data_IF_872544657755
#
_entry.id   IF_872544657755
#
_cell.length_a   1.000
_cell.length_b   1.000
_cell.length_c   1.000
_cell.angle_alpha   90.00
_cell.angle_beta   90.00
_cell.angle_gamma   90.00
#
_symmetry.space_group_name_H-M   'P 1'
#
loop_
_entity.id
_entity.type
_entity.pdbx_description
1 polymer ?
#
# COMPACT_ATOMS: atom_id res chain seq x y z
N UNK A 1 35.73 2.58 1.49
CA UNK A 1 35.39 2.79 2.93
C UNK A 1 34.81 1.41 3.04
N UNK A 2 35.28 0.57 4.32
CA UNK A 2 34.61 -0.93 4.76
C UNK A 2 32.78 -0.04 5.45
N UNK A 3 32.22 -0.08 4.82
CA UNK A 3 30.67 0.02 5.27
C UNK A 3 30.15 -0.45 6.61
N UNK A 4 30.37 0.65 7.46
CA UNK A 4 29.96 -0.02 9.07
C UNK A 4 29.14 -0.98 9.21
N UNK A 5 29.07 -1.92 9.71
CA UNK A 5 27.99 -3.03 10.44
C UNK A 5 27.07 -2.32 11.08
N UNK A 6 25.55 -2.40 10.37
CA UNK A 6 24.30 -1.77 11.01
C UNK A 6 23.92 -1.54 12.50
N UNK A 7 24.72 -2.81 13.12
CA UNK A 7 24.92 -2.97 14.57
C UNK A 7 25.85 -2.09 15.62
N UNK A 8 26.70 -1.31 15.06
CA UNK A 8 27.45 -0.23 15.49
C UNK A 8 26.83 1.35 15.40
N UNK A 9 25.78 0.93 14.75
CA UNK A 9 25.11 2.64 15.06
C UNK A 9 24.25 2.73 16.18
N UNK A 10 24.70 3.65 16.81
CA UNK A 10 23.73 3.37 18.48
C UNK A 10 22.81 4.64 18.86
N UNK A 11 22.84 5.54 17.87
CA UNK A 11 21.65 6.69 17.44
C UNK A 11 21.19 6.80 16.48
N UNK A 12 20.06 7.98 16.07
CA UNK A 12 19.28 8.36 15.76
C UNK A 12 20.26 9.68 14.16
N UNK A 13 21.05 10.19 14.88
CA UNK A 13 21.71 11.12 13.94
C UNK A 13 23.17 10.04 13.62
N UNK A 14 23.49 8.91 14.02
CA UNK A 14 24.57 8.39 13.34
C UNK A 14 23.42 7.23 12.40
N UNK A 15 22.10 6.93 12.31
CA UNK A 15 21.39 6.66 11.38
C UNK A 15 21.25 7.02 10.40
N UNK A 16 21.21 8.35 10.39
CA UNK A 16 20.80 9.29 9.03
C UNK A 16 21.97 9.47 8.77
N UNK A 17 23.17 9.85 9.17
CA UNK A 17 24.47 10.26 8.45
C UNK A 17 25.08 8.48 7.52
N UNK A 18 24.65 7.54 8.43
CA UNK A 18 24.83 6.21 7.52
C UNK A 18 23.70 6.37 6.09
N UNK A 19 22.85 6.76 6.24
CA UNK A 19 21.73 6.53 5.21
C UNK A 19 21.89 7.61 4.18
N UNK A 20 22.33 9.41 4.77
CA UNK A 20 22.78 9.92 3.50
C UNK A 20 24.34 9.71 2.91
N UNK A 21 25.00 9.07 3.68
CA UNK A 21 26.32 8.85 3.44
C UNK A 21 26.25 7.53 1.82
N UNK A 22 25.17 6.64 2.16
CA UNK A 22 25.08 5.74 1.71
C UNK A 22 24.61 6.00 0.17
N UNK A 23 23.30 7.06 0.27
CA UNK A 23 22.91 7.43 -0.58
C UNK A 23 22.97 8.20 -1.70
N UNK A 24 24.14 9.17 -1.34
CA UNK A 24 25.27 10.01 -1.86
C UNK A 24 26.35 9.20 -2.77
N UNK A 25 26.93 7.98 -2.48
CA UNK A 25 27.77 7.04 -3.32
C UNK A 25 26.87 6.69 -3.69
N UNK A 26 25.43 5.72 -3.38
CA UNK A 26 24.62 5.39 -4.84
C UNK A 26 24.38 6.55 -5.99
N UNK A 27 23.98 7.06 -5.56
CA UNK A 27 23.63 8.62 -6.70
C UNK A 27 24.77 8.75 -7.67
N UNK A 28 25.92 8.60 -6.88
CA UNK A 28 27.09 9.11 -7.71
C UNK A 28 27.35 7.78 -8.46
N UNK A 29 26.97 6.63 -8.48
CA UNK A 29 27.41 5.17 -8.93
C UNK A 29 26.32 5.25 -10.34
N UNK A 30 24.89 5.69 -9.64
CA UNK A 30 23.49 5.83 -10.52
C UNK A 30 23.96 6.45 -11.78
N UNK A 31 24.46 7.70 -11.45
CA UNK A 31 24.69 9.00 -12.12
C UNK A 31 25.76 8.13 -13.52
N UNK A 32 26.96 7.28 -13.12
CA UNK A 32 27.74 6.66 -13.68
C UNK A 32 27.49 5.51 -14.52
N UNK A 33 25.93 5.11 -14.36
CA UNK A 33 25.39 3.91 -14.56
C UNK A 33 26.22 2.86 -14.09
N UNK A 34 26.85 2.30 -13.44
CA UNK A 34 27.62 1.61 -12.64
C UNK A 34 26.93 1.50 -11.22
N UNK A 35 25.69 1.14 -11.24
CA UNK A 35 24.92 0.84 -9.96
C UNK A 35 25.32 -0.80 -9.22
N UNK A 36 26.70 -0.79 -8.23
CA UNK A 36 27.01 -1.77 -7.68
C UNK A 36 26.06 -2.27 -6.81
N UNK A 37 25.60 -1.13 -5.96
CA UNK A 37 24.57 -2.18 -4.49
C UNK A 37 23.10 -1.38 -4.94
N UNK A 38 22.13 -1.95 -4.11
CA UNK A 38 20.92 -1.70 -3.95
C UNK A 38 20.79 0.04 -3.33
N UNK A 39 19.89 0.47 -3.98
CA UNK A 39 19.02 1.89 -3.14
C UNK A 39 18.72 1.78 -1.87
N UNK A 40 18.51 2.57 -1.27
CA UNK A 40 17.59 2.62 -0.22
C UNK A 40 16.54 2.71 -0.08
N UNK A 41 15.57 1.79 0.29
CA UNK A 41 14.18 1.38 0.53
C UNK A 41 13.40 1.10 1.87
N UNK A 42 12.34 2.29 1.51
CA UNK A 42 11.61 1.63 2.85
C UNK A 42 10.13 1.23 2.50
N UNK A 43 9.80 0.43 3.66
CA UNK A 43 8.63 -0.19 3.46
C UNK A 43 7.68 0.32 4.80
N UNK A 44 6.49 0.89 4.01
CA UNK A 44 5.40 1.44 4.80
C UNK A 44 4.83 0.44 5.28
N UNK A 45 4.47 0.21 6.80
CA UNK A 45 3.50 -0.90 7.31
C UNK A 45 2.45 -0.42 8.15
N UNK A 46 1.10 -0.51 8.52
CA UNK A 46 0.32 -0.41 9.34
C UNK A 46 0.73 -1.91 10.23
N UNK A 47 0.46 -0.95 11.82
CA UNK A 47 0.28 -1.90 12.81
C UNK A 47 -1.23 -1.45 13.55
N UNK A 48 -1.06 -2.48 14.34
CA UNK A 48 -2.48 -1.90 15.45
C UNK A 48 -2.01 -1.18 16.86
N UNK A 49 -3.24 0.15 17.04
CA UNK A 49 -2.90 0.90 17.88
C UNK A 49 -4.24 0.39 18.92
N UNK A 50 -3.47 -0.24 20.33
CA UNK A 50 -4.42 -1.02 21.09
C UNK A 50 -5.24 -0.58 21.83
N UNK A 51 -6.34 0.14 20.96
CA UNK A 51 -7.40 0.79 22.03
C UNK A 51 -9.00 -0.14 21.80
N UNK A 52 -8.60 -1.14 21.19
CA UNK A 52 -9.99 -1.57 20.81
C UNK A 52 -9.46 -3.88 22.07
N UNK A 53 -9.72 -2.78 23.87
CA UNK A 53 -9.95 -3.77 24.33
C UNK A 53 -8.95 -4.76 24.89
N UNK A 54 -7.77 -5.12 24.14
CA UNK A 54 -6.78 -6.12 23.90
C UNK A 54 -5.17 -5.71 24.59
N UNK A 55 -4.50 -6.13 25.48
CA UNK A 55 -3.49 -5.62 25.93
C UNK A 55 -3.01 -4.94 24.95
N UNK A 56 -2.48 -3.46 24.82
CA UNK A 56 -1.40 -3.40 24.27
C UNK A 56 -0.30 -3.84 23.88
N UNK A 57 -0.32 -4.47 22.52
CA UNK A 57 1.21 -5.07 22.62
C UNK A 57 1.99 -4.12 21.78
N UNK A 58 3.38 -4.88 22.42
CA UNK A 58 4.32 -3.96 22.12
C UNK A 58 4.82 -4.41 20.91
N UNK A 59 5.87 -3.25 20.34
CA UNK A 59 6.25 -3.86 18.73
C UNK A 59 6.98 -4.92 18.83
N UNK A 60 7.90 -4.98 19.81
CA UNK A 60 9.01 -5.58 20.48
C UNK A 60 8.08 -7.38 20.47
N UNK A 61 6.69 -7.49 20.75
CA UNK A 61 5.91 -8.65 20.74
C UNK A 61 5.34 -9.20 19.66
N UNK A 62 4.73 -7.85 18.80
CA UNK A 62 4.33 -8.23 17.39
C UNK A 62 5.67 -8.51 16.36
N UNK A 63 6.54 -8.35 16.57
CA UNK A 63 7.97 -8.96 15.98
C UNK A 63 8.70 -10.26 16.34
N UNK A 64 8.91 -9.86 17.56
CA UNK A 64 9.47 -11.06 18.09
C UNK A 64 8.93 -12.55 18.32
N UNK A 65 7.41 -12.41 17.61
CA UNK A 65 6.95 -13.90 17.25
C UNK A 65 7.34 -14.31 16.19
N UNK A 66 7.76 -13.39 15.28
CA UNK A 66 8.10 -13.87 14.13
C UNK A 66 9.96 -13.84 13.69
N UNK A 67 10.26 -14.43 15.22
CA UNK A 67 11.79 -14.00 14.90
C UNK A 67 12.83 -12.88 15.03
N UNK A 68 11.83 -11.88 15.01
CA UNK A 68 12.75 -10.68 14.87
C UNK A 68 12.73 -9.56 16.07
N UNK A 69 14.06 -9.24 16.44
CA UNK A 69 14.46 -8.57 17.38
C UNK A 69 14.65 -7.16 17.12
N UNK A 70 14.17 -6.40 18.09
CA UNK A 70 14.31 -5.03 18.36
C UNK A 70 15.04 -4.33 19.20
N UNK A 71 16.00 -3.91 18.38
CA UNK A 71 16.89 -2.93 19.54
C UNK A 71 16.74 -1.48 19.78
N UNK A 72 16.23 -0.89 20.75
CA UNK A 72 16.14 0.33 20.81
C UNK A 72 16.98 1.48 20.64
N UNK A 73 17.27 2.28 19.73
CA UNK A 73 17.80 3.15 19.34
C UNK A 73 17.65 4.89 20.04
N UNK A 74 16.39 4.66 20.17
CA UNK A 74 15.68 6.06 20.71
C UNK A 74 14.13 5.75 21.50
N UNK A 75 13.12 6.25 21.27
CA UNK A 75 11.98 6.18 21.57
C UNK A 75 11.56 5.56 20.70
N UNK A 76 11.52 6.02 19.45
CA UNK A 76 10.67 5.64 18.15
C UNK A 76 11.59 5.27 17.23
N UNK A 77 12.73 4.71 16.97
CA UNK A 77 14.02 4.15 16.62
C UNK A 77 14.38 2.78 16.75
N UNK A 78 14.56 1.72 16.03
CA UNK A 78 14.76 0.25 16.18
C UNK A 78 15.63 -0.05 15.21
N UNK A 79 16.80 -1.00 15.94
CA UNK A 79 17.90 -1.90 14.86
C UNK A 79 16.56 -3.00 14.67
N UNK A 80 16.24 -2.99 13.37
CA UNK A 80 15.84 -4.99 12.99
C UNK A 80 16.87 -5.96 12.67
N UNK A 81 16.65 -6.76 13.54
CA UNK A 81 17.58 -8.23 13.33
C UNK A 81 16.55 -9.11 13.26
N UNK A 82 16.52 -10.48 11.97
CA UNK A 82 16.24 -11.04 11.84
C UNK A 82 16.52 -12.61 12.05
N UNK A 83 16.27 -13.89 12.72
CA UNK A 83 16.92 -14.76 13.54
C UNK A 83 17.58 -15.44 11.84
N UNK A 84 16.96 -15.73 10.72
CA UNK A 84 16.79 -16.10 9.76
C UNK A 84 18.06 -15.31 8.75
N UNK A 85 17.44 -13.96 8.44
CA UNK A 85 18.30 -13.23 7.55
C UNK A 85 19.24 -11.98 8.09
N UNK A 86 19.57 -12.04 9.59
CA UNK A 86 20.29 -11.42 9.86
C UNK A 86 20.14 -9.77 9.77
N UNK A 87 20.94 -8.62 9.36
CA UNK A 87 20.41 -7.16 9.79
C UNK A 87 19.59 -6.89 8.72
N UNK A 88 18.71 -6.58 9.23
CA UNK A 88 17.59 -6.17 7.98
C UNK A 88 17.40 -4.68 7.78
N UNK A 89 17.92 -3.81 8.84
CA UNK A 89 17.66 -2.19 8.93
C UNK A 89 17.59 -1.32 10.15
N UNK A 90 16.78 -0.56 10.02
CA UNK A 90 15.99 0.40 10.85
C UNK A 90 14.57 0.15 10.96
N UNK A 91 13.79 0.36 12.10
CA UNK A 91 11.92 0.50 11.97
C UNK A 91 12.01 1.56 12.82
N UNK A 92 11.29 2.91 12.51
CA UNK A 92 11.24 3.52 12.53
C UNK A 92 9.75 3.85 12.99
N UNK A 93 8.82 4.19 14.29
CA UNK A 93 7.49 4.74 14.50
C UNK A 93 7.21 6.04 13.82
N UNK A 94 6.36 6.01 13.24
CA UNK A 94 6.25 7.72 12.12
C UNK A 94 5.35 7.84 12.96
N UNK A 95 4.13 7.30 12.93
CA UNK A 95 2.78 7.56 13.64
C UNK A 95 2.21 6.46 14.78
N UNK A 96 1.68 6.77 15.50
CA UNK A 96 1.18 5.16 16.56
C UNK A 96 0.73 4.01 15.57
N UNK A 97 0.09 4.10 14.69
CA UNK A 97 -0.40 2.89 13.66
C UNK A 97 0.50 2.60 12.60
N UNK A 98 1.54 3.57 12.40
CA UNK A 98 2.03 3.58 10.81
C UNK A 98 4.00 4.23 10.91
N UNK A 99 4.24 1.97 10.97
CA UNK A 99 6.16 2.40 11.00
C UNK A 99 7.02 2.32 9.60
N UNK A 100 8.18 2.65 9.40
CA UNK A 100 8.37 2.61 8.34
C UNK A 100 10.28 1.59 8.57
N UNK A 101 9.89 0.49 7.81
CA UNK A 101 11.26 -0.37 7.93
C UNK A 101 12.20 0.58 6.35
N UNK A 102 13.30 1.10 7.31
CA UNK A 102 14.54 1.64 6.06
C UNK A 102 15.70 0.33 6.25
N UNK A 103 15.67 -0.11 4.71
CA UNK A 103 16.81 -1.23 4.52
C UNK A 103 17.38 -0.78 3.52
N UNK A 104 19.17 -0.46 3.82
CA UNK A 104 19.57 -1.30 2.80
C UNK A 104 19.77 -2.31 1.63
N UNK A 105 18.83 -3.20 1.82
CA UNK A 105 18.76 -4.89 1.15
C UNK A 105 18.32 -4.74 -0.63
N UNK A 106 18.42 -5.53 -1.05
CA UNK A 106 18.29 -5.57 -2.32
C UNK A 106 16.55 -5.87 -2.36
N UNK A 107 15.72 -5.46 -3.08
CA UNK A 107 14.35 -5.05 -2.92
C UNK A 107 13.62 -6.48 -2.76
N UNK A 108 14.33 -7.61 -4.07
CA UNK A 108 13.63 -9.00 -3.09
C UNK A 108 13.44 -9.90 -2.13
N UNK A 109 14.65 -9.28 -1.36
CA UNK A 109 14.93 -9.82 0.18
C UNK A 109 13.88 -8.98 0.95
N UNK A 110 13.89 -7.48 0.75
CA UNK A 110 13.42 -7.13 1.58
C UNK A 110 11.75 -6.96 1.38
N UNK A 111 11.32 -7.08 0.26
CA UNK A 111 10.00 -7.36 0.08
C UNK A 111 9.67 -9.01 0.09
N UNK A 112 10.37 -10.15 0.52
CA UNK A 112 10.11 -11.25 0.77
C UNK A 112 10.28 -11.19 2.50
N UNK A 113 10.70 -10.44 2.74
CA UNK A 113 11.11 -10.76 4.46
C UNK A 113 9.49 -9.79 5.02
N UNK A 114 9.04 -8.97 4.12
CA UNK A 114 7.80 -7.80 4.67
C UNK A 114 6.87 -8.84 4.48
N UNK A 115 7.01 -9.44 3.32
CA UNK A 115 5.70 -10.25 2.86
C UNK A 115 5.43 -11.33 3.89
N UNK A 116 7.04 -12.18 4.20
CA UNK A 116 6.60 -13.32 5.31
C UNK A 116 6.07 -12.74 6.57
N UNK A 117 6.08 -11.25 6.97
CA UNK A 117 5.85 -10.57 8.37
C UNK A 117 4.50 -10.45 8.07
N UNK A 118 3.93 -9.58 7.14
CA UNK A 118 3.08 -8.83 6.88
C UNK A 118 1.19 -10.54 6.90
N UNK A 119 1.77 -11.35 6.16
CA UNK A 119 1.29 -12.25 5.75
C UNK A 119 0.88 -13.35 6.83
N UNK A 120 2.37 -13.47 7.65
CA UNK A 120 2.18 -14.27 9.28
C UNK A 120 1.82 -13.48 10.68
N UNK A 121 1.61 -12.41 9.99
CA UNK A 121 1.00 -11.49 11.17
C UNK A 121 -0.60 -10.81 11.04
N UNK A 122 -1.73 -11.16 12.15
CA UNK A 122 -2.71 -10.17 11.44
C UNK A 122 -2.83 -9.18 11.92
N UNK A 123 -1.88 -8.86 13.08
CA UNK A 123 -1.57 -7.49 13.66
C UNK A 123 -0.74 -6.50 12.77
N UNK A 124 0.18 -6.82 11.50
CA UNK A 124 0.44 -6.47 10.67
C UNK A 124 -0.04 -5.99 9.26
N UNK A 125 0.03 -4.74 8.18
CA UNK A 125 -0.32 -4.75 7.69
C UNK A 125 0.22 -3.68 6.30
N UNK A 126 0.67 -4.12 4.56
CA UNK A 126 0.92 -2.93 4.38
C UNK A 126 -0.19 -1.61 4.52
N UNK A 127 0.63 -0.54 4.38
CA UNK A 127 0.36 1.05 3.49
C UNK A 127 -0.23 0.76 2.57
N UNK A 128 -1.67 0.44 1.53
CA UNK A 128 -2.17 0.68 0.85
C UNK A 128 -2.59 2.01 0.22
N UNK A 129 -2.27 2.46 -1.04
CA UNK A 129 -2.36 3.34 -1.63
C UNK A 129 -2.98 3.00 -3.00
N UNK A 130 -4.25 3.34 -2.99
CA UNK A 130 -5.16 2.66 -4.19
C UNK A 130 -4.86 3.41 -5.64
N UNK A 131 -5.15 3.68 -6.75
CA UNK A 131 -5.49 4.49 -8.00
C UNK A 131 -5.71 5.70 -7.17
N UNK A 132 -6.96 5.40 -6.80
CA UNK A 132 -7.64 6.75 -6.40
C UNK A 132 -7.27 7.80 -5.15
N UNK A 133 -6.08 7.28 -4.37
CA UNK A 133 -5.59 7.88 -3.58
C UNK A 133 -4.20 8.41 -4.05
N UNK A 134 -3.53 8.10 -5.11
CA UNK A 134 -2.63 8.22 -6.28
C UNK A 134 -2.64 9.17 -7.05
N UNK A 135 -4.49 9.46 -7.53
CA UNK A 135 -5.03 10.59 -7.76
C UNK A 135 -5.05 11.69 -7.51
N UNK A 136 -4.88 11.99 -6.42
CA UNK A 136 -4.90 12.76 -5.54
C UNK A 136 -3.48 13.51 -5.39
N UNK A 137 -2.89 12.21 -5.02
CA UNK A 137 -1.69 12.72 -4.24
C UNK A 137 -0.72 13.11 -5.71
N UNK A 138 -0.92 12.54 -6.78
CA UNK A 138 -0.75 12.96 -8.55
C UNK A 138 -1.25 14.64 -8.19
N UNK A 139 -1.90 15.21 -8.09
CA UNK A 139 -2.66 16.38 -7.70
C UNK A 139 -1.79 17.36 -7.34
N UNK A 140 -1.64 16.80 -5.99
CA UNK A 140 -0.62 17.85 -5.14
C UNK A 140 0.93 17.37 -5.41
N UNK A 141 1.42 16.95 -6.31
CA UNK A 141 2.95 16.30 -6.70
C UNK A 141 2.65 17.30 -7.72
N UNK A 142 2.10 17.68 -8.91
CA UNK A 142 1.48 19.10 -9.91
C UNK A 142 1.66 20.29 -8.77
N UNK A 143 0.82 20.52 -7.84
CA UNK A 143 0.67 21.79 -7.18
C UNK A 143 2.22 22.36 -6.80
N UNK A 144 2.82 21.22 -6.09
CA UNK A 144 4.04 21.40 -5.61
C UNK A 144 5.41 21.65 -6.05
N UNK A 145 5.15 20.53 -7.26
CA UNK A 145 6.56 19.79 -8.04
C UNK A 145 6.32 21.93 -9.26
N UNK A 146 7.55 21.87 -9.62
CA UNK A 146 7.79 23.35 -11.03
C UNK A 146 7.26 22.29 -12.15
N UNK A 147 6.36 22.71 -13.07
CA UNK A 147 5.88 22.34 -14.29
C UNK A 147 6.67 21.66 -15.02
N UNK A 148 8.04 21.77 -15.19
CA UNK A 148 9.28 21.56 -16.21
C UNK A 148 10.30 20.29 -15.15
N UNK A 149 9.52 19.69 -13.87
CA UNK A 149 10.27 18.59 -13.10
C UNK A 149 9.81 17.36 -13.75
N UNK A 150 10.70 16.75 -14.29
CA UNK A 150 10.34 14.89 -14.60
C UNK A 150 9.72 14.38 -13.58
N UNK A 151 9.20 13.58 -13.79
CA UNK A 151 8.02 12.50 -12.95
C UNK A 151 7.92 11.58 -13.50
N UNK A 152 7.32 10.39 -12.69
CA UNK A 152 7.58 9.09 -13.44
C UNK A 152 5.95 8.60 -12.77
N UNK A 153 4.84 7.88 -13.69
CA UNK A 153 3.68 7.61 -13.01
C UNK A 153 3.69 6.15 -13.17
N UNK A 154 3.49 4.62 -12.83
CA UNK A 154 3.34 3.35 -13.66
C UNK A 154 2.23 2.93 -12.70
N UNK A 155 0.91 2.27 -14.30
CA UNK A 155 -0.15 2.21 -14.26
C UNK A 155 0.16 0.35 -14.18
N UNK A 156 -0.86 -0.63 -13.31
CA UNK A 156 -0.18 -1.83 -13.22
C UNK A 156 -2.27 -2.20 -13.36
N UNK A 157 -2.34 -3.25 -14.42
CA UNK A 157 -3.64 -3.87 -14.02
C UNK A 157 -3.49 -5.66 -14.40
N UNK A 158 -3.26 -6.11 -13.05
CA UNK A 158 -3.08 -7.73 -13.51
C UNK A 158 -4.58 -8.13 -13.43
N UNK A 159 -4.88 -8.69 -14.72
CA UNK A 159 -6.44 -9.73 -15.18
C UNK A 159 -6.15 -11.31 -14.21
N UNK A 160 -5.46 -11.26 -13.50
CA UNK A 160 -5.57 -12.83 -12.54
C UNK A 160 -6.51 -13.62 -12.57
N UNK A 161 -8.06 -13.09 -12.79
CA UNK A 161 -8.63 -13.70 -12.80
C UNK A 161 -9.46 -14.05 -13.91
N UNK A 162 -9.50 -13.34 -15.29
CA UNK A 162 -9.83 -14.08 -16.43
C UNK A 162 -9.02 -15.39 -16.79
N UNK A 163 -8.27 -15.34 -16.36
CA UNK A 163 -7.37 -17.17 -16.65
C UNK A 163 -8.39 -18.03 -16.10
N UNK A 164 -8.67 -19.22 -16.87
CA UNK A 164 -9.13 -20.78 -16.38
C UNK A 164 -7.80 -21.62 -15.62
N UNK A 165 -6.90 -21.10 -15.20
CA UNK A 165 -5.87 -22.26 -14.66
C UNK A 165 -5.57 -22.18 -13.52
N UNK A 166 -5.99 -23.30 -12.84
CA UNK A 166 -5.89 -23.83 -11.27
C UNK A 166 -4.63 -23.97 -10.82
N UNK A 167 -3.14 -23.50 -11.61
CA UNK A 167 -2.08 -23.88 -10.74
C UNK A 167 -1.31 -22.92 -9.36
N UNK A 168 -1.50 -23.68 -8.76
CA UNK A 168 -0.53 -22.84 -7.45
C UNK A 168 -0.12 -21.88 -7.86
N UNK A 169 -0.23 -20.90 -7.26
CA UNK A 169 0.69 -19.47 -7.10
C UNK A 169 2.60 -20.27 -6.74
N UNK A 170 3.22 -19.90 -8.07
CA UNK A 170 4.73 -20.45 -8.19
C UNK A 170 4.61 -19.06 -6.86
N UNK A 171 5.33 -19.43 -5.76
CA UNK A 171 6.18 -18.49 -5.09
C UNK A 171 6.91 -17.41 -5.25
N UNK A 172 6.96 -17.20 -6.50
CA UNK A 172 8.01 -16.51 -7.18
C UNK A 172 7.49 -15.37 -8.04
N UNK A 173 6.72 -14.79 -7.79
CA UNK A 173 5.92 -13.35 -7.79
C UNK A 173 7.18 -12.25 -8.53
N UNK A 174 7.80 -12.56 -9.27
CA UNK A 174 9.16 -11.87 -8.97
C UNK A 174 8.63 -10.68 -10.44
N UNK A 175 8.63 -9.40 -9.42
CA UNK A 175 8.68 -8.23 -10.44
C UNK A 175 9.32 -8.06 -11.47
N UNK A 176 9.42 -7.75 -12.94
CA UNK A 176 10.44 -7.40 -13.93
C UNK A 176 11.19 -6.35 -12.92
N UNK A 177 12.43 -6.56 -12.48
CA UNK A 177 13.33 -5.64 -11.93
C UNK A 177 13.91 -5.37 -13.36
N UNK A 178 13.42 -4.34 -14.14
CA UNK A 178 14.24 -3.86 -15.19
C UNK A 178 14.73 -4.95 -16.99
N UNK A 179 14.48 -4.61 -17.63
CA UNK A 179 14.53 -5.07 -18.87
C UNK A 179 15.97 -4.98 -19.21
N UNK A 180 16.66 -6.03 -18.51
CA UNK A 180 18.05 -6.49 -19.10
C UNK A 180 18.21 -7.34 -20.48
N UNK A 181 18.54 -6.85 -21.63
CA UNK A 181 18.61 -7.78 -22.93
C UNK A 181 19.44 -8.57 -22.88
N UNK A 182 19.47 -10.13 -23.10
CA UNK A 182 20.10 -11.32 -22.73
C UNK A 182 19.67 -12.62 -22.23
N UNK A 183 19.21 -13.50 -22.32
CA UNK A 183 19.09 -14.76 -21.75
C UNK A 183 18.36 -15.85 -22.31
N UNK A 184 19.08 -16.45 -23.01
CA UNK A 184 17.85 -17.38 -23.49
C UNK A 184 16.88 -18.40 -23.07
N UNK A 185 15.76 -18.91 -23.99
CA UNK A 185 14.79 -20.05 -23.94
C UNK A 185 15.41 -21.14 -23.15
N UNK A 186 14.40 -21.47 -22.26
CA UNK A 186 13.89 -22.82 -21.99
C UNK A 186 12.84 -23.19 -21.31
N UNK A 187 11.62 -23.28 -22.42
CA UNK A 187 10.49 -23.92 -22.22
C UNK A 187 9.56 -24.33 -20.86
N UNK A 188 9.38 -22.95 -20.41
CA UNK A 188 8.26 -22.62 -19.54
C UNK A 188 6.95 -22.66 -20.29
N UNK A 189 6.01 -23.27 -20.42
CA UNK A 189 4.95 -23.01 -21.11
C UNK A 189 3.99 -21.53 -20.57
N UNK A 190 4.39 -20.19 -21.29
CA UNK A 190 4.20 -18.71 -20.96
C UNK A 190 2.75 -18.74 -21.01
N UNK A 191 2.00 -18.72 -20.26
CA UNK A 191 0.65 -18.90 -19.65
C UNK A 191 0.13 -17.31 -20.42
N UNK A 192 0.14 -17.20 -21.09
CA UNK A 192 -0.34 -15.27 -21.75
C UNK A 192 -1.04 -14.69 -20.49
N UNK A 193 -0.65 -14.36 -19.19
CA UNK A 193 -1.10 -13.59 -18.12
C UNK A 193 -1.44 -12.05 -18.91
N UNK A 194 -2.47 -11.67 -19.27
CA UNK A 194 -2.62 -10.57 -19.63
C UNK A 194 -2.47 -9.36 -18.12
N UNK A 195 -1.46 -9.07 -18.03
CA UNK A 195 -1.12 -8.17 -16.84
C UNK A 195 -0.76 -7.17 -18.02
N UNK A 196 -1.19 -5.76 -17.75
CA UNK A 196 -0.74 -4.68 -18.25
C UNK A 196 0.00 -3.73 -17.68
N UNK A 197 1.21 -3.40 -17.55
CA UNK A 197 2.23 -2.30 -17.35
C UNK A 197 2.55 -1.31 -18.26
N UNK A 198 2.28 0.36 -17.68
CA UNK A 198 2.36 0.89 -18.42
C UNK A 198 3.10 2.11 -17.59
N UNK A 199 4.02 3.01 -18.39
CA UNK A 199 5.00 3.74 -17.71
C UNK A 199 5.21 4.84 -18.19
N UNK A 200 4.60 5.79 -18.10
CA UNK A 200 4.43 7.23 -18.09
C UNK A 200 5.98 8.12 -17.44
N UNK A 201 6.78 8.78 -18.41
CA UNK A 201 7.76 9.58 -17.62
C UNK A 201 8.11 10.72 -18.60
N UNK A 202 7.49 11.65 -18.27
CA UNK A 202 7.75 12.70 -18.59
C UNK A 202 7.45 14.25 -17.88
N UNK A 203 7.36 15.86 -17.79
CA UNK A 203 7.43 16.89 -16.85
C UNK A 203 6.24 16.83 -16.43
N UNK A 204 6.42 17.20 -15.04
CA UNK A 204 5.14 17.55 -14.53
C UNK A 204 3.97 17.92 -15.17
N UNK A 205 4.03 19.17 -15.76
CA UNK A 205 2.83 19.78 -16.60
C UNK A 205 2.58 19.24 -17.66
N UNK A 206 3.42 18.19 -18.37
CA UNK A 206 2.59 17.40 -19.82
C UNK A 206 1.52 16.30 -19.26
N UNK A 207 2.53 15.69 -17.92
CA UNK A 207 1.39 14.58 -17.69
C UNK A 207 0.24 15.15 -17.06
N UNK A 208 0.08 16.23 -16.54
CA UNK A 208 -1.02 16.67 -15.91
C UNK A 208 -2.08 17.64 -16.85
N UNK A 209 -1.71 17.97 -17.70
CA UNK A 209 -2.12 18.33 -19.06
C UNK A 209 -3.16 17.08 -19.79
N UNK A 210 -2.06 16.09 -20.06
CA UNK A 210 -2.98 14.94 -20.90
C UNK A 210 -3.18 13.78 -20.04
N UNK A 211 -3.08 13.49 -18.80
CA UNK A 211 -2.89 12.23 -18.10
C UNK A 211 -4.83 11.81 -18.19
N UNK A 212 -5.88 12.85 -17.98
CA UNK A 212 -7.44 12.45 -17.59
C UNK A 212 -7.80 11.93 -19.28
N UNK A 213 -7.38 12.40 -19.79
CA UNK A 213 -7.92 12.47 -21.71
C UNK A 213 -7.24 11.04 -22.19
N UNK A 214 -5.87 10.58 -21.47
CA UNK A 214 -5.16 8.99 -21.93
C UNK A 214 -6.19 8.34 -20.41
N UNK A 215 -6.29 8.75 -19.76
CA UNK A 215 -7.51 7.56 -19.25
C UNK A 215 -8.73 7.19 -19.13
N UNK A 216 -9.63 8.29 -19.98
CA UNK A 216 -10.77 8.17 -20.64
C UNK A 216 -10.62 7.31 -21.71
N UNK A 217 -9.50 7.27 -22.45
CA UNK A 217 -9.00 6.27 -24.05
C UNK A 217 -8.33 5.25 -23.88
N UNK A 218 -8.32 5.20 -22.40
CA UNK A 218 -7.32 3.53 -21.81
C UNK A 218 -7.71 2.83 -20.08
N UNK A 219 -8.57 2.08 -19.85
CA UNK A 219 -9.02 2.14 -18.49
C UNK A 219 -7.64 1.90 -17.38
N UNK A 220 -6.86 1.16 -17.83
CA UNK A 220 -5.64 0.33 -17.28
C UNK A 220 -4.76 1.88 -16.72
N UNK A 221 -4.91 3.09 -17.20
CA UNK A 221 -4.46 3.90 -16.78
C UNK A 221 -5.10 4.77 -15.49
N UNK A 222 -6.06 3.90 -15.12
CA UNK A 222 -6.52 4.45 -13.36
C UNK A 222 -6.08 3.74 -12.33
N UNK A 223 -5.53 2.51 -12.69
CA UNK A 223 -4.83 2.08 -11.79
C UNK A 223 -3.73 2.42 -11.85
N UNK A 224 -3.12 3.63 -11.07
CA UNK A 224 -1.68 3.76 -10.64
C UNK A 224 -1.13 2.83 -9.72
N UNK A 225 -0.16 2.40 -10.04
CA UNK A 225 0.37 1.73 -8.95
C UNK A 225 2.13 2.09 -8.03
N UNK A 226 2.25 3.15 -9.01
CA UNK A 226 3.74 3.75 -8.71
C UNK A 226 3.75 5.66 -8.69
N UNK A 227 3.81 6.42 -7.88
CA UNK A 227 4.17 7.51 -8.36
C UNK A 227 5.15 8.32 -7.61
N UNK A 228 6.21 9.09 -8.44
CA UNK A 228 7.29 9.43 -8.18
C UNK A 228 7.07 10.62 -7.90
N UNK A 229 7.51 11.51 -6.66
CA UNK A 229 7.21 12.46 -5.89
C UNK A 229 8.85 13.26 -6.40
N UNK A 230 9.32 14.49 -7.33
CA UNK A 230 10.51 14.91 -7.29
C UNK A 230 10.77 15.15 -6.04
N UNK A 231 11.96 15.30 -5.56
CA UNK A 231 12.95 16.17 -4.58
C UNK A 231 12.89 17.56 -5.17
N UNK A 232 12.25 18.35 -3.52
CA UNK A 232 12.02 19.95 -3.55
C UNK A 232 14.08 20.27 -3.84
N UNK A 233 15.14 19.47 -3.26
CA UNK A 233 16.08 20.30 -2.88
C UNK A 233 17.09 19.56 -3.83
N UNK A 234 16.83 18.54 -4.73
CA UNK A 234 17.65 18.27 -5.75
C UNK A 234 17.38 17.28 -7.37
N UNK A 235 17.94 16.83 -7.72
CA UNK A 235 17.62 15.49 -8.33
C UNK A 235 17.43 14.57 -8.21
N UNK A 236 16.37 14.13 -8.88
CA UNK A 236 15.78 12.28 -8.49
C UNK A 236 14.37 12.40 -7.72
N UNK A 237 13.96 11.73 -7.11
CA UNK A 237 12.40 12.07 -6.15
C UNK A 237 12.74 10.41 -5.29
N UNK A 238 11.08 10.68 -4.62
CA UNK A 238 10.99 9.51 -4.20
C UNK A 238 9.83 8.52 -5.02
N UNK A 239 9.59 7.29 -4.96
CA UNK A 239 9.05 6.54 -5.84
C UNK A 239 8.03 5.61 -5.14
N UNK A 240 7.22 6.51 -4.48
CA UNK A 240 6.12 5.16 -3.64
C UNK A 240 5.51 4.66 -4.52
N UNK A 241 5.03 3.26 -4.07
CA UNK A 241 4.43 2.11 -4.75
C UNK A 241 2.92 1.61 -3.29
N UNK A 242 1.69 0.96 -4.43
CA UNK A 242 0.48 1.15 -4.31
C UNK A 242 0.66 0.19 -2.83
N UNK A 243 1.85 -0.92 -2.48
CA UNK A 243 2.17 -1.82 -1.08
C UNK A 243 2.57 -0.56 0.11
N UNK A 244 3.05 0.79 0.14
CA UNK A 244 3.46 0.99 0.63
C UNK A 244 5.02 1.18 0.86
N UNK A 245 5.88 0.51 -0.04
CA UNK A 245 7.07 0.25 -0.33
C UNK A 245 7.49 1.84 -1.15
N UNK A 246 8.53 1.86 -0.63
CA UNK A 246 9.35 3.53 -0.98
C UNK A 246 10.55 3.60 -1.61
N UNK A 247 10.91 4.39 -2.45
CA UNK A 247 12.11 4.05 -3.14
C UNK A 247 13.15 5.32 -2.89
N UNK A 248 14.34 5.11 -2.48
CA UNK A 248 14.79 6.80 -2.20
C UNK A 248 15.86 6.85 -3.82
N UNK A 249 15.38 7.86 -4.76
CA UNK A 249 16.13 7.98 -5.89
C UNK A 249 17.04 9.56 -5.79
N UNK A 250 16.91 10.43 -4.16
CA UNK A 250 17.78 11.50 -4.32
C UNK A 250 19.17 11.23 -3.38
N UNK A 251 19.46 12.64 -3.36
CA UNK A 251 21.02 12.52 -2.93
C UNK A 251 21.04 12.27 -1.01
N UNK A 252 19.44 12.88 -0.64
CA UNK A 252 19.51 12.98 0.66
C UNK A 252 18.35 12.05 1.36
N UNK A 253 18.94 11.27 2.20
CA UNK A 253 17.97 10.59 3.54
C UNK A 253 16.92 11.01 3.98
N UNK A 254 17.17 13.06 4.08
CA UNK A 254 16.47 13.23 5.25
C UNK A 254 15.39 13.82 4.19
N UNK A 255 15.97 14.14 2.96
CA UNK A 255 14.88 14.12 1.89
C UNK A 255 13.55 12.98 2.07
N UNK A 256 14.17 12.21 1.76
CA UNK A 256 13.37 10.98 1.67
C UNK A 256 12.52 10.76 3.23
N UNK A 257 13.06 10.40 3.91
CA UNK A 257 12.12 10.25 5.54
C UNK A 257 11.08 12.11 5.48
N UNK A 258 11.36 12.92 4.99
CA UNK A 258 10.35 13.98 5.43
C UNK A 258 9.45 13.76 3.87
N UNK A 259 9.40 13.16 3.12
CA UNK A 259 8.34 12.90 2.23
C UNK A 259 7.99 11.85 2.93
N UNK A 260 8.36 10.60 3.21
CA UNK A 260 7.24 9.73 4.15
C UNK A 260 6.57 10.20 4.94
N UNK A 261 7.34 10.97 6.11
CA UNK A 261 6.36 12.04 7.15
C UNK A 261 5.22 12.54 6.66
N UNK A 262 5.63 13.07 5.73
CA UNK A 262 4.41 13.83 4.86
C UNK A 262 3.21 12.99 4.44
N UNK A 263 3.24 11.76 3.36
CA UNK A 263 2.52 11.39 2.88
C UNK A 263 1.74 10.57 4.13
N UNK A 264 3.09 10.08 5.33
CA UNK A 264 1.86 8.77 6.14
C UNK A 264 1.34 10.24 6.98
N UNK A 265 1.30 11.04 7.24
CA UNK A 265 0.13 12.41 7.54
C UNK A 265 -0.98 12.24 7.07
N UNK A 266 -0.99 12.18 5.93
CA UNK A 266 -2.37 12.44 4.86
C UNK A 266 -3.05 11.06 4.86
N UNK A 267 -2.19 9.63 5.33
CA UNK A 267 -2.73 8.31 5.02
C UNK A 267 -3.17 8.31 6.35
N UNK A 268 -2.82 8.52 7.47
CA UNK A 268 -2.87 8.60 8.85
C UNK A 268 -4.46 9.38 9.14
N UNK A 269 -4.56 10.46 8.50
CA UNK A 269 -5.84 11.22 8.62
C UNK A 269 -6.84 10.07 7.80
N UNK A 270 -6.66 9.99 6.71
CA UNK A 270 -7.59 9.42 5.54
C UNK A 270 -8.11 7.99 6.25
N UNK A 271 -7.31 7.20 7.38
CA UNK A 271 -7.69 6.13 7.78
C UNK A 271 -8.43 6.54 9.29
N UNK A 272 -8.34 7.51 9.73
CA UNK A 272 -9.06 7.68 11.06
C UNK A 272 -10.37 8.70 10.30
N UNK A 273 -10.42 8.57 8.94
CA UNK A 273 -11.27 9.51 8.28
C UNK A 273 -12.63 8.54 7.68
N UNK A 274 -12.19 7.42 7.26
CA UNK A 274 -12.46 6.10 6.91
C UNK A 274 -12.68 5.23 8.06
N UNK A 275 -12.41 5.09 9.22
CA UNK A 275 -13.16 4.61 10.63
C UNK A 275 -14.34 5.22 10.71
N UNK A 276 -14.37 6.44 11.08
CA UNK A 276 -15.04 7.34 11.46
C UNK A 276 -16.12 7.61 10.84
N UNK A 277 -16.39 7.05 9.38
CA UNK A 277 -17.16 7.27 8.83
C UNK A 277 -17.91 6.01 8.66
N UNK A 278 -17.20 4.75 8.34
CA UNK A 278 -17.26 3.72 7.65
C UNK A 278 -17.64 2.84 8.99
N UNK A 279 -17.61 2.60 10.32
CA UNK A 279 -18.00 2.08 10.91
C UNK A 279 -19.36 1.98 11.66
N UNK A 280 -19.79 0.62 11.43
CA UNK A 280 -21.67 0.39 11.83
C UNK A 280 -21.22 0.07 13.20
N UNK A 281 -22.43 0.79 13.52
CA UNK A 281 -22.54 0.91 15.30
C UNK A 281 -23.72 1.41 15.42
N UNK A 282 -24.32 0.33 16.77
CA UNK A 282 -25.59 0.68 17.28
C UNK A 282 -25.61 1.66 18.46
N UNK A 283 -25.74 2.80 18.17
CA UNK A 283 -25.78 3.58 19.58
C UNK A 283 -27.21 3.85 20.10
N UNK A 284 -27.05 3.21 21.12
CA UNK A 284 -28.50 3.33 22.31
C UNK A 284 -28.74 4.77 22.55
N UNK A 285 -29.92 5.12 22.32
CA UNK A 285 -30.30 6.65 22.93
C UNK A 285 -30.28 6.54 24.17
N UNK A 286 -29.99 6.60 25.11
CA UNK A 286 -29.93 6.67 26.24
C UNK A 286 -31.27 7.43 27.01
N UNK A 287 -32.00 7.40 27.14
CA UNK A 287 -32.91 7.97 28.12
C UNK A 287 -34.56 8.54 28.36
N UNK A 288 -34.95 8.06 26.75
CA UNK A 288 -36.64 7.90 26.77
C UNK A 288 -37.39 6.50 26.72
N UNK A 289 -38.00 6.15 27.02
CA UNK A 289 -39.18 5.10 26.59
C UNK A 289 -39.47 5.23 25.13
N UNK A 290 -39.33 5.09 24.47
CA UNK A 290 -39.88 4.74 22.58
C UNK A 290 -38.96 5.56 21.66
N UNK A 291 -37.79 6.10 21.67
CA UNK A 291 -36.71 6.34 20.76
C UNK A 291 -35.98 5.08 19.89
N UNK A 292 -36.18 4.92 18.85
CA UNK A 292 -35.40 3.93 17.93
C UNK A 292 -34.01 4.05 17.81
N UNK A 293 -33.31 2.99 18.09
CA UNK A 293 -31.88 2.77 18.07
C UNK A 293 -31.32 3.27 16.71
N UNK A 294 -30.59 4.44 17.15
CA UNK A 294 -29.50 5.01 15.77
C UNK A 294 -28.39 3.81 15.33
N UNK A 295 -28.64 3.76 14.04
CA UNK A 295 -27.68 2.91 13.12
C UNK A 295 -26.59 3.65 13.00
N UNK A 296 -25.60 4.15 13.25
CA UNK A 296 -24.59 4.84 12.75
C UNK A 296 -23.52 4.29 12.14
N UNK A 297 -23.03 4.72 11.21
CA UNK A 297 -21.98 4.12 10.08
C UNK A 297 -22.54 3.87 8.38
N UNK A 298 -21.47 3.93 7.61
CA UNK A 298 -21.57 4.18 6.54
C UNK A 298 -21.68 2.51 5.74
N UNK A 299 -22.14 2.04 4.83
CA UNK A 299 -21.49 1.34 3.66
C UNK A 299 -20.60 1.98 2.65
N UNK A 300 -19.56 0.75 2.90
CA UNK A 300 -18.37 0.86 1.92
C UNK A 300 -18.73 0.69 0.17
N UNK A 301 -19.15 1.47 -0.76
CA UNK A 301 -19.15 1.12 -2.02
C UNK A 301 -18.51 0.87 -2.95
N UNK A 302 -18.23 0.00 -3.42
CA UNK A 302 -17.04 0.29 -5.01
C UNK A 302 -18.04 -0.37 -5.73
N UNK A 303 -18.48 0.07 -7.32
CA UNK A 303 -18.80 0.50 -8.10
C UNK A 303 -17.99 0.49 -9.39
N UNK A 304 -18.14 -0.82 -10.14
CA UNK A 304 -17.60 -1.13 -11.56
C UNK A 304 -17.88 -0.22 -12.79
N UNK A 305 -16.81 -0.08 -13.42
CA UNK A 305 -17.10 0.90 -14.72
C UNK A 305 -17.66 0.04 -15.50
N UNK A 306 -17.40 -0.90 -16.11
CA UNK A 306 -18.19 -1.85 -16.59
C UNK A 306 -18.11 -3.70 -15.77
N UNK A 307 -20.04 -4.39 -16.35
CA UNK A 307 -20.01 -5.78 -15.40
C UNK A 307 -18.80 -6.46 -15.79
N UNK A 308 -18.31 -7.48 -14.85
CA UNK A 308 -17.15 -8.27 -14.96
C UNK A 308 -18.20 -9.37 -15.67
N UNK A 309 -17.75 -10.27 -16.12
CA UNK A 309 -17.92 -11.10 -17.45
C UNK A 309 -18.18 -12.43 -16.00
N UNK A 310 -19.20 -13.20 -16.49
CA UNK A 310 -19.87 -14.23 -15.21
C UNK A 310 -18.75 -15.21 -14.54
N UNK A 311 -17.28 -15.42 -15.95
CA UNK A 311 -16.28 -16.22 -15.61
C UNK A 311 -15.52 -15.87 -14.45
N UNK A 312 -15.24 -14.57 -15.00
CA UNK A 312 -14.17 -13.74 -14.22
C UNK A 312 -14.75 -13.65 -12.40
N UNK A 313 -16.40 -13.69 -12.43
CA UNK A 313 -16.95 -12.90 -11.64
C UNK A 313 -16.79 -14.10 -10.56
N UNK A 314 -17.08 -15.72 -11.03
CA UNK A 314 -16.87 -16.78 -10.35
C UNK A 314 -15.34 -17.29 -9.95
N UNK A 315 -13.87 -16.41 -10.96
CA UNK A 315 -12.73 -16.97 -10.62
C UNK A 315 -13.24 -16.33 -9.32
N UNK A 316 -13.03 -14.80 -9.23
CA UNK A 316 -12.94 -13.79 -7.93
C UNK A 316 -13.36 -14.03 -6.82
N UNK A 317 -14.86 -14.62 -7.20
CA UNK A 317 -14.99 -15.51 -5.92
C UNK A 317 -13.91 -16.84 -4.87
N UNK A 318 -14.31 -17.41 -6.09
CA UNK A 318 -13.43 -18.93 -5.60
C UNK A 318 -11.78 -18.23 -5.24
N UNK A 319 -11.13 -17.71 -5.52
CA UNK A 319 -9.83 -17.62 -5.06
C UNK A 319 -9.40 -16.35 -4.44
N UNK A 320 -10.73 -16.13 -3.97
CA UNK A 320 -10.91 -14.89 -2.79
C UNK A 320 -10.85 -15.48 -1.58
N UNK A 321 -12.08 -16.35 -1.40
CA UNK A 321 -12.82 -17.33 -0.62
C UNK A 321 -12.23 -18.64 -0.04
N UNK A 322 -11.76 -19.38 -1.19
CA UNK A 322 -11.47 -20.78 -1.09
C UNK A 322 -10.04 -21.20 -1.04
N UNK A 323 -9.26 -19.89 -1.22
CA UNK A 323 -7.89 -19.60 -1.07
C UNK A 323 -7.40 -19.72 0.32
N UNK A 324 -6.44 -19.98 0.93
CA UNK A 324 -5.73 -19.62 2.16
C UNK A 324 -5.08 -18.55 1.99
N UNK A 325 -4.23 -18.50 1.17
CA UNK A 325 -3.49 -16.97 0.66
C UNK A 325 -4.32 -16.32 -0.50
N UNK A 326 -5.15 -15.59 -0.09
CA UNK A 326 -5.71 -14.58 -1.48
C UNK A 326 -5.32 -13.23 -1.16
N UNK A 327 -5.25 -12.26 -2.67
CA UNK A 327 -5.00 -10.76 -2.38
C UNK A 327 -5.49 -10.19 -1.75
N UNK A 328 -6.75 -10.07 -0.98
CA UNK A 328 -7.76 -9.31 -0.55
C UNK A 328 -7.18 -9.15 0.92
N UNK A 329 -6.74 -10.59 1.55
CA UNK A 329 -6.60 -11.18 3.22
C UNK A 329 -8.33 -11.58 3.63
N UNK A 330 -8.94 -11.59 2.58
CA UNK A 330 -10.51 -12.09 2.88
C UNK A 330 -10.71 -13.38 3.70
N UNK A 331 -11.45 -13.84 4.73
CA UNK A 331 -12.08 -15.09 4.28
C UNK A 331 -13.48 -15.15 5.01
N UNK A 332 -13.86 -16.16 4.34
CA UNK A 332 -15.85 -15.93 4.92
C UNK A 332 -16.25 -17.37 3.83
N UNK A 333 -17.74 -18.02 4.61
CA UNK A 333 -18.31 -18.64 3.15
C UNK A 333 -19.26 -17.73 2.59
N UNK A 334 -19.17 -17.74 1.13
CA UNK A 334 -19.55 -17.08 -0.19
C UNK A 334 -21.09 -18.09 -0.44
N UNK A 335 -22.12 -17.52 0.17
CA UNK A 335 -23.48 -17.60 -0.23
C UNK A 335 -24.23 -17.39 -1.38
N UNK A 336 -24.27 -18.13 -2.62
CA UNK A 336 -24.82 -17.56 -3.70
C UNK A 336 -26.12 -17.52 -3.77
N UNK A 337 -26.47 -15.95 -4.13
CA UNK A 337 -28.02 -15.86 -3.93
C UNK A 337 -28.36 -15.73 -5.96
N UNK A 338 -27.77 -15.61 -6.47
CA UNK A 338 -28.02 -15.89 -8.07
C UNK A 338 -26.62 -15.90 -8.93
N UNK A 339 -26.77 -16.02 -10.02
CA UNK A 339 -25.32 -15.97 -11.08
C UNK A 339 -24.32 -14.94 -10.98
N UNK A 340 -25.06 -13.51 -10.51
CA UNK A 340 -24.59 -12.96 -10.70
C UNK A 340 -24.38 -11.60 -9.23
N UNK A 341 -24.67 -12.44 -7.73
CA UNK A 341 -24.79 -12.12 -6.74
C UNK A 341 -24.47 -13.39 -5.78
N UNK A 342 -23.63 -12.48 -4.78
CA UNK A 342 -22.99 -13.84 -3.77
C UNK A 342 -22.93 -12.46 -2.49
N UNK A 343 -23.30 -13.09 -1.47
CA UNK A 343 -23.49 -12.45 0.28
C UNK A 343 -22.17 -13.27 1.00
N UNK A 344 -21.16 -12.98 1.56
CA UNK A 344 -20.12 -12.92 2.52
C UNK A 344 -20.66 -12.78 3.79
N UNK A 345 -20.57 -13.72 4.86
CA UNK A 345 -20.33 -13.32 6.34
C UNK A 345 -18.89 -13.78 6.62
N UNK A 346 -17.72 -12.61 6.38
CA UNK A 346 -16.61 -12.62 6.13
C UNK A 346 -15.93 -11.85 7.54
N UNK A 347 -14.67 -12.30 7.29
CA UNK A 347 -13.46 -12.19 8.36
C UNK A 347 -12.46 -11.17 7.23
N UNK A 348 -11.58 -9.99 8.22
CA UNK A 348 -10.99 -9.55 7.71
C UNK A 348 -9.46 -10.08 8.29
N UNK A 349 -8.84 -11.05 7.69
CA UNK A 349 -7.80 -11.87 8.41
C UNK A 349 -6.59 -10.80 9.30
N UNK A 350 -6.39 -9.02 8.76
CA UNK A 350 -6.15 -8.29 9.42
C UNK A 350 -6.62 -8.15 10.73
N UNK A 351 -6.39 -8.11 11.67
CA UNK A 351 -7.00 -8.18 12.84
C UNK A 351 -8.32 -9.56 13.34
N UNK A 352 -8.69 -10.17 12.46
CA UNK A 352 -9.40 -11.31 12.54
C UNK A 352 -10.98 -10.14 12.80
N UNK A 353 -11.37 -9.34 12.31
CA UNK A 353 -12.70 -9.08 12.31
C UNK A 353 -13.57 -8.83 11.60
N UNK A 354 -14.72 -9.03 12.08
CA UNK A 354 -16.17 -9.40 10.91
C UNK A 354 -16.73 -8.67 9.82
N UNK A 355 -16.94 -8.90 8.69
CA UNK A 355 -17.14 -8.15 7.34
C UNK A 355 -18.48 -8.26 6.82
N UNK A 356 -19.45 -8.02 6.42
CA UNK A 356 -20.26 -8.46 5.58
C UNK A 356 -20.11 -7.72 4.41
N UNK A 357 -20.34 -8.53 3.22
CA UNK A 357 -19.81 -8.16 1.93
C UNK A 357 -21.05 -8.57 1.23
N UNK A 358 -22.12 -7.71 0.18
CA UNK A 358 -22.53 -8.17 -0.79
C UNK A 358 -21.73 -8.02 -2.37
N UNK A 359 -21.22 -8.97 -2.87
CA UNK A 359 -20.40 -9.38 -4.33
C UNK A 359 -21.32 -9.05 -5.29
N UNK A 360 -21.61 -8.27 -6.55
CA UNK A 360 -22.07 -8.75 -7.96
C UNK A 360 -21.08 -8.46 -8.92
N UNK A 361 -21.40 -8.96 -10.33
CA UNK A 361 -20.70 -7.95 -11.29
C UNK A 361 -20.70 -7.14 -11.86
N UNK A 362 -21.26 -6.28 -10.92
CA UNK A 362 -21.39 -4.59 -10.92
C UNK A 362 -20.22 -3.91 -9.88
N UNK A 363 -19.85 -4.74 -9.02
CA UNK A 363 -19.26 -4.16 -7.63
C UNK A 363 -19.59 -4.69 -6.43
N UNK A 364 -19.27 -3.93 -5.41
CA UNK A 364 -19.23 -4.48 -3.91
C UNK A 364 -19.60 -3.73 -2.73
N UNK A 365 -20.73 -3.75 -1.97
CA UNK A 365 -20.68 -3.46 -0.83
C UNK A 365 -19.94 -3.97 0.43
N UNK A 366 -19.35 -3.07 1.40
CA UNK A 366 -19.30 -4.12 2.64
C UNK A 366 -19.64 -3.28 3.64
N UNK A 367 -20.10 -3.46 4.23
CA UNK A 367 -20.41 -3.90 5.96
C UNK A 367 -19.53 -3.69 6.90
N UNK A 368 -18.68 -3.15 7.72
CA UNK A 368 -17.78 -2.06 8.12
C UNK A 368 -17.78 -2.30 9.71
N UNK A 369 -18.47 -3.34 10.41
CA UNK A 369 -18.36 -2.90 11.81
C UNK A 369 -17.20 -2.33 12.44
N UNK A 370 -17.61 -1.54 13.78
CA UNK A 370 -16.54 -1.07 14.44
C UNK A 370 -15.47 -1.73 15.48
N UNK A 371 -14.43 -1.40 15.38
CA UNK A 371 -13.21 -2.09 15.63
C UNK A 371 -12.42 -2.87 14.07
N UNK A 372 -12.94 -2.73 12.87
CA UNK A 372 -12.11 -3.12 11.79
C UNK A 372 -11.15 -2.23 11.55
N UNK A 373 -10.32 -2.07 11.21
CA UNK A 373 -9.23 -1.40 10.67
C UNK A 373 -9.25 -0.66 9.47
N UNK A 374 -9.23 0.76 9.11
CA UNK A 374 -9.62 1.14 7.72
C UNK A 374 -8.74 0.70 6.84
N UNK A 375 -7.58 0.11 7.16
CA UNK A 375 -7.00 -0.47 6.09
C UNK A 375 -7.80 -1.36 5.29
N UNK A 376 -8.86 -2.26 6.21
CA UNK A 376 -9.64 -2.87 4.83
C UNK A 376 -10.06 -2.87 4.10
N UNK A 377 -10.28 -1.31 4.24
CA UNK A 377 -10.96 -0.05 2.71
C UNK A 377 -10.44 0.13 1.81
N UNK A 378 -9.05 0.73 2.60
CA UNK A 378 -7.95 1.03 1.22
C UNK A 378 -7.40 -0.31 0.59
N UNK A 379 -7.15 -1.82 1.22
CA UNK A 379 -6.72 -2.54 0.93
C UNK A 379 -7.87 -3.25 -0.43
N UNK A 380 -8.67 -3.10 -0.27
CA UNK A 380 -9.66 -3.61 -0.78
C UNK A 380 -10.52 -2.84 -1.96
N UNK A 381 -10.46 -1.34 -1.96
CA UNK A 381 -10.36 -0.68 -3.17
C UNK A 381 -9.12 -0.59 -3.86
N UNK A 382 -7.87 -0.81 -3.31
CA UNK A 382 -6.62 -0.91 -4.41
C UNK A 382 -6.64 -2.14 -5.14
N UNK A 383 -6.89 -3.10 -4.45
CA UNK A 383 -7.16 -4.94 -5.07
C UNK A 383 -8.30 -4.84 -5.80
N UNK A 384 -9.40 -3.93 -5.87
CA UNK A 384 -10.32 -4.35 -7.21
C UNK A 384 -9.39 -3.26 -8.50
N UNK A 385 -9.25 -2.21 -7.88
CA UNK A 385 -8.56 -1.22 -8.86
C UNK A 385 -7.27 -2.55 -9.48
N UNK A 386 -6.31 -2.86 -9.22
CA UNK A 386 -5.71 -3.75 -9.26
C UNK A 386 -5.86 -5.22 -10.80
N UNK A 387 -6.60 -5.88 -9.87
CA UNK A 387 -7.45 -6.81 -10.34
C UNK A 387 -8.35 -7.67 -10.85
N UNK A 388 -9.60 -6.35 -10.52
CA UNK A 388 -10.80 -6.58 -11.40
C UNK A 388 -11.18 -5.28 -12.44
N UNK A 389 -11.14 -4.15 -11.99
CA UNK A 389 -11.36 -3.16 -12.74
C UNK A 389 -10.89 -1.89 -12.20
N UNK A 390 -9.89 -1.28 -12.92
CA UNK A 390 -8.72 0.06 -12.67
C UNK A 390 -9.88 1.34 -12.89
N UNK A 391 -10.85 1.56 -13.02
CA UNK A 391 -11.76 2.61 -13.41
C UNK A 391 -12.41 2.69 -12.06
N UNK A 392 -12.66 1.56 -11.34
CA UNK A 392 -13.92 1.42 -10.03
C UNK A 392 -13.68 3.03 -9.41
N UNK A 393 -14.50 3.09 -8.90
CA UNK A 393 -14.97 4.17 -8.02
C UNK A 393 -15.87 3.64 -6.52
N UNK A 394 -15.06 4.60 -5.36
CA UNK A 394 -15.49 4.06 -4.09
C UNK A 394 -16.05 4.97 -3.92
N UNK A 395 -17.13 4.85 -2.51
CA UNK A 395 -17.89 5.50 -1.76
C UNK A 395 -18.20 4.97 -0.36
N UNK A 396 -18.18 5.97 0.80
CA UNK A 396 -17.91 5.49 2.15
C UNK A 396 -19.18 6.26 2.58
N UNK A 397 -20.89 5.57 2.53
CA UNK A 397 -21.74 6.38 2.50
C UNK A 397 -22.37 7.21 0.84
N UNK A 398 -22.91 8.22 1.44
CA UNK A 398 -23.03 9.06 0.03
C UNK A 398 -21.44 9.96 -0.66
N UNK A 399 -20.65 9.67 0.16
CA UNK A 399 -19.22 10.10 0.48
C UNK A 399 -18.13 9.70 -0.77
N UNK A 400 -17.89 10.21 -1.87
CA UNK A 400 -16.55 9.89 -2.74
C UNK A 400 -15.50 9.86 -1.98
N UNK A 401 -14.56 8.62 -2.54
CA UNK A 401 -13.28 8.29 -1.50
C UNK A 401 -12.36 9.29 -1.61
N UNK A 402 -11.97 9.63 -3.43
CA UNK A 402 -11.13 10.39 -3.49
C UNK A 402 -11.47 11.57 -2.64
N UNK A 403 -12.86 12.61 -2.49
CA UNK A 403 -13.21 13.62 -1.74
C UNK A 403 -12.37 13.44 -0.18
N UNK A 404 -12.63 12.00 0.36
CA UNK A 404 -12.26 11.55 1.69
C UNK A 404 -10.27 11.63 1.65
N UNK A 405 -9.87 11.50 0.64
CA UNK A 405 -8.42 11.59 0.12
C UNK A 405 -7.80 12.78 0.28
N UNK A 406 -8.75 13.88 -0.69
CA UNK A 406 -8.49 15.82 -1.19
C UNK A 406 -8.37 16.00 0.52
N UNK A 407 -9.82 15.71 1.38
CA UNK A 407 -9.52 16.69 2.91
C UNK A 407 -8.38 15.90 3.37
N UNK A 408 -8.13 15.08 4.04
CA UNK A 408 -7.16 14.36 4.55
C UNK A 408 -6.08 14.89 3.82
N UNK A 409 -5.85 14.91 2.71
CA UNK A 409 -4.38 15.94 1.91
C UNK A 409 -4.45 17.45 2.68
N UNK A 410 -5.51 18.07 2.38
CA UNK A 410 -5.68 19.50 2.18
C UNK A 410 -4.98 19.95 3.78
N UNK A 411 -5.24 19.38 4.78
CA UNK A 411 -4.96 20.19 5.97
C UNK A 411 -3.73 20.16 6.43
N UNK A 412 -2.79 19.73 5.43
CA UNK A 412 -1.52 19.07 5.72
C UNK A 412 -0.23 20.07 5.26
N UNK A 413 0.69 20.46 6.19
CA UNK A 413 1.17 21.48 5.42
C UNK A 413 2.32 20.58 4.65
N UNK A 414 3.02 21.23 3.53
CA UNK A 414 4.61 20.14 3.18
C UNK A 414 5.86 21.04 3.73
N UNK A 415 6.33 20.77 4.55
CA UNK A 415 7.65 21.29 4.91
C UNK A 415 8.45 20.26 4.67
N UNK A 416 9.56 20.98 3.70
CA UNK A 416 10.50 20.23 3.08
C UNK A 416 11.76 20.29 4.41
N UNK A 417 12.04 21.00 5.57
CA UNK A 417 12.68 21.55 6.44
C UNK A 417 12.16 20.64 7.50
N UNK A 418 11.59 19.69 7.46
CA UNK A 418 11.11 18.65 8.80
C UNK A 418 12.16 18.15 9.75
N UNK A 419 12.92 18.79 10.46
CA UNK A 419 14.24 18.10 10.97
C UNK A 419 14.04 17.13 11.84
#
# INVERSE_FOLDING_TARGET
>A
MVEPELKQLRDRHQVIRFFDGYTSERMEELSAEKLKRPLVKSQLLEILDGKHGQQRQTLQGVFGRHGVQLKPLDETLFLVTDNAEGEIGFLEVLRPRIVSVYSPLRSEALNRWVRRMVMGSPELDYVWFSGLTFGVLWDLVAQLSRPNRFTRLVFRHDSIFEIDNPEPESEEESEPEGVTEGGDDDGIEVVERRATSFRLVDRVGVIQEKLLTLQQIYSPLYAISQLRFPSPVGRGGHDFYDNGRVTNRCESFRDHRSHLLFVVRIYEQLLRATEQRAWYSIQDSVGVPGQFRKIVGAPVTIRFREALPPQVFDHWIAATFERKRNKFRLWGHPLRLGPAKVHVYGVDRHLWQPLFLELTATGCTAIIPNGTCGNTVHRLVTNIQRYLDPGAVAYVGEKLYTEMVRESAGSIPYDPQSK
#
